data_IF_298454001330
#
_entry.id   IF_298454001330
#
_cell.length_a   1.000
_cell.length_b   1.000
_cell.length_c   1.000
_cell.angle_alpha   90.00
_cell.angle_beta   90.00
_cell.angle_gamma   90.00
#
_symmetry.space_group_name_H-M   'P 1'
#
loop_
_entity.id
_entity.type
_entity.pdbx_description
1 polymer ?
#
# COMPACT_ATOMS: atom_id res chain seq x y z
N UNK A 1 7.20 15.68 -13.65
CA UNK A 1 7.86 14.99 -12.33
C UNK A 1 8.74 15.64 -11.45
N UNK A 2 9.77 16.15 -11.69
CA UNK A 2 10.85 16.40 -10.95
C UNK A 2 10.28 17.62 -10.47
N UNK A 3 9.65 18.72 -9.94
CA UNK A 3 8.91 19.29 -9.52
C UNK A 3 7.41 18.66 -8.61
N UNK A 4 6.73 18.00 -8.80
CA UNK A 4 6.05 17.32 -8.51
C UNK A 4 6.91 16.19 -7.53
N UNK A 5 7.99 15.39 -7.69
CA UNK A 5 8.42 14.40 -6.54
C UNK A 5 9.65 15.57 -5.63
N UNK A 6 9.66 16.83 -5.77
CA UNK A 6 10.22 17.80 -5.06
C UNK A 6 9.24 18.24 -4.22
N UNK A 7 7.94 18.40 -4.65
CA UNK A 7 7.22 19.07 -3.54
C UNK A 7 6.54 17.96 -2.77
N UNK A 8 6.52 16.29 -3.18
CA UNK A 8 6.28 14.99 -2.15
C UNK A 8 7.30 15.24 -0.70
N UNK A 9 8.89 14.86 -2.34
CA UNK A 9 9.75 15.10 -0.58
C UNK A 9 9.97 15.91 0.21
N UNK A 10 9.11 17.28 0.11
CA UNK A 10 9.09 18.77 0.85
C UNK A 10 8.24 18.49 2.40
N UNK A 11 7.16 17.48 1.44
CA UNK A 11 5.96 16.86 2.59
C UNK A 11 6.64 16.16 3.27
N UNK A 12 7.58 14.86 2.60
CA UNK A 12 7.88 13.74 3.58
C UNK A 12 9.35 14.61 4.30
N UNK A 13 9.68 15.58 4.00
CA UNK A 13 11.05 16.50 4.74
C UNK A 13 10.35 17.05 6.26
N UNK A 14 9.20 17.42 6.13
CA UNK A 14 8.62 17.95 6.83
C UNK A 14 8.00 16.56 8.25
N UNK A 15 7.79 15.41 7.51
CA UNK A 15 7.54 14.55 8.65
C UNK A 15 8.94 14.29 9.22
N UNK A 16 10.18 14.23 8.59
CA UNK A 16 11.45 14.12 9.31
C UNK A 16 11.86 15.15 10.21
N UNK A 17 11.77 16.43 9.77
CA UNK A 17 11.75 17.19 10.78
C UNK A 17 10.58 17.37 11.99
N UNK A 18 9.81 16.83 11.73
CA UNK A 18 9.31 16.99 12.43
C UNK A 18 9.19 16.09 13.90
N UNK A 19 9.93 14.49 13.37
CA UNK A 19 10.87 13.76 13.88
C UNK A 19 11.52 14.48 15.20
N UNK A 20 12.49 15.41 15.05
CA UNK A 20 13.15 16.29 15.66
C UNK A 20 12.70 16.97 16.36
N UNK A 21 11.52 17.62 15.66
CA UNK A 21 11.30 19.22 16.15
C UNK A 21 10.24 19.30 17.28
N UNK A 22 9.38 17.93 17.05
CA UNK A 22 8.33 17.28 17.96
C UNK A 22 8.42 17.81 19.13
N UNK A 23 6.79 18.16 20.05
CA UNK A 23 6.94 18.23 21.32
C UNK A 23 7.52 17.06 21.88
N UNK A 24 8.34 17.41 23.06
CA UNK A 24 8.82 16.19 23.97
C UNK A 24 8.16 15.43 24.65
N UNK A 25 6.91 15.94 25.00
CA UNK A 25 6.05 15.46 25.89
C UNK A 25 5.19 14.34 25.19
N UNK A 26 5.04 13.67 24.07
CA UNK A 26 4.38 13.27 23.21
C UNK A 26 5.85 12.16 22.95
N UNK A 27 5.62 10.73 22.75
CA UNK A 27 6.26 9.87 22.08
C UNK A 27 6.56 10.32 20.54
N UNK A 28 8.01 10.17 19.69
CA UNK A 28 7.27 10.23 18.44
C UNK A 28 6.21 9.36 17.71
N UNK A 29 6.48 8.32 18.59
CA UNK A 29 5.65 6.94 17.66
C UNK A 29 4.25 7.27 17.79
N UNK A 30 3.67 7.94 18.95
CA UNK A 30 2.28 8.12 19.52
C UNK A 30 2.11 9.42 18.27
N UNK A 31 2.75 10.68 18.02
CA UNK A 31 2.36 11.68 17.02
C UNK A 31 2.22 10.54 15.75
N UNK A 32 3.00 9.83 15.16
CA UNK A 32 3.18 9.20 13.79
C UNK A 32 1.69 8.60 13.96
N UNK A 33 1.03 7.56 15.14
CA UNK A 33 0.10 6.87 15.34
C UNK A 33 -0.93 7.23 15.08
N UNK A 34 -1.45 8.67 15.62
CA UNK A 34 -2.60 9.99 16.01
C UNK A 34 -2.79 10.26 14.54
N UNK A 35 -1.43 10.75 14.17
CA UNK A 35 -1.73 10.96 12.43
C UNK A 35 -2.18 10.30 11.42
N UNK A 36 -1.69 9.22 11.81
CA UNK A 36 -2.34 7.71 10.56
C UNK A 36 -3.30 7.40 10.93
N UNK A 37 -4.05 7.08 12.27
CA UNK A 37 -5.56 6.88 12.62
C UNK A 37 -6.26 7.55 12.55
N UNK A 38 -6.31 8.82 12.46
CA UNK A 38 -6.72 10.43 11.93
C UNK A 38 -6.96 9.67 10.70
N UNK A 39 -6.02 9.64 9.66
CA UNK A 39 -6.04 9.81 8.60
C UNK A 39 -6.93 8.32 8.02
N UNK A 40 -6.78 6.88 8.48
CA UNK A 40 -7.41 5.99 8.66
C UNK A 40 -9.00 5.47 8.75
N UNK A 41 -8.95 6.19 9.98
CA UNK A 41 -10.45 6.38 10.80
C UNK A 41 -11.18 7.05 9.93
N UNK A 42 -11.25 8.41 9.48
CA UNK A 42 -11.58 9.63 9.37
C UNK A 42 -11.71 9.80 7.26
N UNK A 43 -10.52 10.16 7.35
CA UNK A 43 -9.97 10.84 6.34
C UNK A 43 -10.83 9.66 5.13
N UNK A 44 -9.48 8.62 5.06
CA UNK A 44 -9.72 8.00 3.97
C UNK A 44 -11.09 6.93 4.01
N UNK A 45 -11.67 6.85 5.05
CA UNK A 45 -13.32 6.63 4.58
C UNK A 45 -13.94 8.05 3.79
N UNK A 46 -13.74 8.74 4.31
CA UNK A 46 -14.33 10.16 3.34
C UNK A 46 -13.80 10.57 1.68
N UNK A 47 -12.76 10.28 1.82
CA UNK A 47 -12.00 9.71 0.39
C UNK A 47 -12.89 8.75 -0.37
N UNK A 48 -12.76 7.54 0.46
CA UNK A 48 -13.65 6.42 -0.69
C UNK A 48 -15.28 7.04 -0.83
N UNK A 49 -15.67 7.62 -0.09
CA UNK A 49 -16.93 8.07 -0.17
C UNK A 49 -17.53 9.18 -1.05
N UNK A 50 -16.32 10.24 -0.93
CA UNK A 50 -16.49 11.23 -2.13
C UNK A 50 -16.30 10.74 -3.32
N UNK A 51 -15.10 9.78 -3.41
CA UNK A 51 -14.64 9.32 -5.03
C UNK A 51 -15.90 8.03 -5.56
N UNK A 52 -15.93 7.00 -4.69
CA UNK A 52 -16.27 5.76 -4.88
C UNK A 52 -18.15 5.94 -5.38
N UNK A 53 -18.62 7.08 -4.40
CA UNK A 53 -20.14 6.98 -4.65
C UNK A 53 -20.67 7.46 -5.98
N UNK A 54 -19.61 8.17 -7.04
CA UNK A 54 -20.30 8.49 -8.02
C UNK A 54 -19.09 7.65 -9.30
N UNK A 55 -18.81 6.95 -8.57
CA UNK A 55 -17.54 5.87 -9.75
C UNK A 55 -18.28 5.20 -10.63
N UNK A 56 -17.91 5.28 -11.62
CA UNK A 56 -18.71 4.15 -12.47
C UNK A 56 -18.08 2.92 -12.45
N UNK A 57 -18.88 1.81 -11.88
CA UNK A 57 -18.62 0.44 -11.77
C UNK A 57 -18.89 -0.47 -12.84
N UNK A 58 -17.87 -0.18 -13.51
CA UNK A 58 -17.78 -0.65 -15.04
C UNK A 58 -16.40 -1.69 -15.09
N UNK A 59 -16.33 -2.41 -16.47
CA UNK A 59 -15.62 -3.70 -16.20
C UNK A 59 -14.39 -3.46 -16.23
N UNK A 60 -13.31 -1.95 -16.34
CA UNK A 60 -12.26 -1.71 -15.70
C UNK A 60 -12.06 -1.71 -14.11
N UNK A 61 -13.48 -1.98 -13.60
CA UNK A 61 -12.66 -2.37 -12.06
C UNK A 61 -12.52 -3.86 -11.27
N UNK A 62 -13.17 -4.46 -12.37
CA UNK A 62 -12.90 -5.67 -12.39
C UNK A 62 -11.45 -6.33 -12.50
N UNK A 63 -10.81 -5.58 -14.15
CA UNK A 63 -9.47 -5.34 -14.30
C UNK A 63 -8.40 -4.70 -13.42
N UNK A 64 -8.65 -3.91 -12.42
CA UNK A 64 -7.97 -3.03 -11.29
C UNK A 64 -7.80 -4.25 -10.48
N UNK A 65 -8.89 -4.82 -9.71
CA UNK A 65 -9.15 -5.71 -8.89
C UNK A 65 -8.26 -7.35 -9.49
N UNK A 66 -8.38 -7.23 -10.44
CA UNK A 66 -7.53 -8.69 -11.63
C UNK A 66 -5.61 -8.66 -11.48
N UNK A 67 -5.65 -7.53 -11.79
CA UNK A 67 -4.17 -7.00 -11.85
C UNK A 67 -3.61 -6.46 -10.14
N UNK A 68 -4.11 -6.51 -9.97
CA UNK A 68 -4.13 -6.70 -7.97
C UNK A 68 -4.33 -7.87 -7.42
N UNK A 69 -4.45 -8.88 -7.92
CA UNK A 69 -4.77 -10.01 -7.48
C UNK A 69 -3.30 -10.93 -7.98
N UNK A 70 -2.82 -10.79 -9.31
CA UNK A 70 -1.81 -11.23 -9.92
C UNK A 70 -0.79 -11.34 -9.52
N UNK A 71 -0.72 -9.38 -9.12
CA UNK A 71 0.56 -9.16 -8.00
C UNK A 71 0.40 -9.69 -7.15
N UNK A 72 -0.43 -9.63 -6.14
CA UNK A 72 -0.02 -10.30 -4.94
C UNK A 72 -0.10 -11.76 -4.83
N UNK A 73 -0.39 -12.56 -6.22
CA UNK A 73 -0.24 -13.95 -5.89
C UNK A 73 1.18 -14.16 -6.62
N UNK A 74 2.02 -13.60 -7.50
CA UNK A 74 3.04 -13.64 -8.06
C UNK A 74 4.09 -13.42 -6.83
N UNK A 75 4.07 -12.37 -6.30
CA UNK A 75 4.79 -11.97 -4.83
C UNK A 75 4.47 -13.12 -4.18
N UNK A 76 3.42 -13.68 -3.82
CA UNK A 76 3.35 -14.72 -2.57
C UNK A 76 4.15 -16.25 -3.02
N UNK A 77 3.47 -16.47 -4.41
CA UNK A 77 4.73 -18.01 -4.88
C UNK A 77 6.49 -17.83 -5.32
N UNK A 78 6.69 -16.03 -5.65
CA UNK A 78 7.92 -15.95 -5.63
C UNK A 78 8.88 -15.53 -4.50
N UNK A 79 8.53 -15.03 -3.28
CA UNK A 79 9.10 -15.00 -2.01
C UNK A 79 8.83 -16.19 -1.47
N UNK A 80 7.98 -17.53 -1.32
CA UNK A 80 7.63 -18.90 -0.58
C UNK A 80 8.78 -19.61 -1.92
N UNK A 81 8.65 -19.61 -2.66
CA UNK A 81 10.55 -20.21 -3.23
C UNK A 81 11.54 -19.64 -2.73
N UNK A 82 11.06 -18.51 -2.72
CA UNK A 82 12.91 -18.10 -2.32
C UNK A 82 13.37 -18.10 -0.67
N UNK A 83 11.98 -17.99 -0.08
CA UNK A 83 12.33 -18.25 1.07
C UNK A 83 12.64 -20.48 1.18
N UNK A 84 12.21 -21.03 0.74
CA UNK A 84 12.51 -22.19 0.70
C UNK A 84 13.94 -22.85 0.13
N UNK A 85 14.53 -21.84 -0.60
CA UNK A 85 16.44 -21.74 -0.78
C UNK A 85 16.92 -21.46 0.01
N UNK A 86 16.28 -20.48 0.62
CA UNK A 86 17.40 -19.67 1.51
C UNK A 86 17.31 -19.90 3.17
N UNK A 87 16.26 -21.03 3.21
CA UNK A 87 16.28 -21.60 4.63
C UNK A 87 17.38 -23.00 4.38
N UNK A 88 17.60 -23.22 2.98
CA UNK A 88 18.89 -24.50 3.06
C UNK A 88 20.21 -23.67 3.11
N UNK A 89 20.40 -22.36 2.91
CA UNK A 89 21.69 -21.37 2.84
C UNK A 89 21.80 -20.81 4.48
N UNK A 90 20.63 -20.36 5.36
CA UNK A 90 20.79 -19.89 6.07
C UNK A 90 19.79 -20.56 7.63
N UNK A 91 19.66 -19.89 9.15
CA UNK A 91 18.41 -20.30 10.01
C UNK A 91 17.84 -19.29 9.71
N UNK A 92 16.17 -19.34 8.86
CA UNK A 92 15.33 -18.31 9.16
C UNK A 92 13.86 -18.80 10.19
N UNK A 93 13.77 -18.21 11.38
CA UNK A 93 12.85 -18.46 12.15
C UNK A 93 11.50 -18.47 11.08
N UNK A 94 10.60 -19.34 11.82
CA UNK A 94 8.87 -19.26 11.53
C UNK A 94 8.34 -17.50 11.45
N UNK A 95 8.93 -17.04 12.80
CA UNK A 95 8.27 -15.76 12.40
C UNK A 95 9.04 -14.42 11.22
N UNK A 96 10.12 -15.18 11.03
CA UNK A 96 10.95 -13.92 10.21
C UNK A 96 10.22 -14.57 9.04
N UNK A 97 9.79 -15.85 8.47
CA UNK A 97 9.39 -16.29 7.30
C UNK A 97 8.19 -15.40 7.00
N UNK A 98 7.10 -15.30 7.57
CA UNK A 98 5.63 -14.70 8.00
C UNK A 98 6.09 -13.03 7.76
N UNK A 99 7.18 -13.04 8.53
CA UNK A 99 7.41 -10.95 8.24
C UNK A 99 7.57 -10.54 6.49
N UNK A 100 8.79 -11.74 6.36
CA UNK A 100 9.12 -11.48 4.61
C UNK A 100 8.08 -11.96 3.70
N UNK A 101 7.44 -12.66 4.48
CA UNK A 101 6.56 -12.89 3.33
C UNK A 101 4.99 -11.92 2.90
N UNK A 102 4.87 -11.45 4.15
CA UNK A 102 3.86 -10.37 4.13
C UNK A 102 4.34 -9.43 3.61
N UNK A 103 5.65 -8.78 3.58
CA UNK A 103 6.39 -7.39 3.43
C UNK A 103 6.72 -7.82 2.29
N UNK A 104 6.90 -8.84 1.27
CA UNK A 104 7.04 -8.92 -0.29
C UNK A 104 5.06 -9.06 -1.10
N UNK A 105 4.24 -9.71 -0.63
CA UNK A 105 3.04 -9.88 -0.67
C UNK A 105 1.79 -8.39 -1.01
N UNK A 106 2.25 -7.59 -0.17
CA UNK A 106 1.12 -6.62 0.31
C UNK A 106 2.33 -5.26 -0.34
N UNK A 107 1.28 -4.07 -1.41
CA UNK A 107 1.94 -3.00 -2.09
C UNK A 107 1.44 -2.33 -1.00
N UNK A 108 1.69 -1.12 -0.58
CA UNK A 108 1.37 -0.01 0.08
C UNK A 108 0.76 1.24 -0.86
N UNK A 109 -0.40 0.12 -1.70
CA UNK A 109 -1.23 0.82 -2.94
C UNK A 109 -2.44 2.16 -2.45
N UNK A 110 -2.44 2.54 -1.03
CA UNK A 110 -3.34 3.35 -0.79
C UNK A 110 -2.72 4.64 0.31
N UNK A 111 -1.45 4.23 0.92
CA UNK A 111 -0.77 5.33 1.82
C UNK A 111 0.36 6.12 0.93
N UNK A 112 0.97 5.14 0.08
CA UNK A 112 2.05 5.83 -0.87
C UNK A 112 1.88 5.75 -2.33
N UNK A 113 0.88 4.41 -2.85
CA UNK A 113 0.34 5.10 -4.11
C UNK A 113 -0.93 6.57 -4.25
N UNK A 114 -1.60 6.37 -3.29
CA UNK A 114 -2.30 7.59 -3.45
C UNK A 114 -1.79 8.98 -3.73
N UNK A 115 -0.44 9.00 -3.17
CA UNK A 115 0.02 11.02 -3.03
C UNK A 115 1.32 10.15 -4.30
N UNK A 116 1.62 9.59 -4.78
CA UNK A 116 2.62 9.33 -6.07
C UNK A 116 2.07 9.51 -7.20
N UNK A 117 0.89 8.81 -7.04
CA UNK A 117 -0.11 8.58 -8.68
C UNK A 117 -0.76 10.08 -9.15
N UNK A 118 -1.31 10.76 -8.04
CA UNK A 118 -1.91 11.76 -7.64
C UNK A 118 -0.76 13.12 -8.59
N UNK A 119 0.38 12.79 -7.65
CA UNK A 119 1.27 13.92 -8.17
C UNK A 119 1.81 13.84 -9.60
N UNK A 120 2.16 12.44 -9.97
CA UNK A 120 2.51 12.22 -11.56
C UNK A 120 1.62 12.41 -12.72
N UNK A 121 0.47 11.59 -12.37
CA UNK A 121 -0.87 11.25 -13.35
C UNK A 121 -2.02 12.35 -13.35
N UNK A 122 -2.25 12.32 -11.95
CA UNK A 122 -3.20 13.53 -11.59
C UNK A 122 -4.60 12.81 -11.20
N UNK A 123 -5.56 13.86 -10.15
CA UNK A 123 -6.43 13.30 -8.92
C UNK A 123 -7.23 12.03 -9.36
N UNK A 124 -7.24 11.59 -10.81
CA UNK A 124 -8.03 11.13 -11.39
C UNK A 124 -7.89 9.49 -11.15
N UNK A 125 -6.33 9.27 -10.16
CA UNK A 125 -6.16 8.34 -9.96
C UNK A 125 -6.56 7.53 -8.87
N UNK A 126 -6.86 8.15 -7.83
CA UNK A 126 -7.67 8.36 -6.66
C UNK A 126 -8.69 7.18 -6.78
N UNK A 127 -9.34 7.12 -7.92
CA UNK A 127 -10.60 6.01 -8.36
C UNK A 127 -9.54 4.45 -8.58
N UNK A 128 -8.61 4.54 -9.44
CA UNK A 128 -7.97 3.46 -9.21
C UNK A 128 -7.33 2.99 -8.33
N UNK A 129 -6.90 3.99 -7.38
CA UNK A 129 -5.56 3.25 -6.63
C UNK A 129 -7.02 2.56 -5.83
N UNK A 130 -8.15 3.13 -5.21
CA UNK A 130 -9.12 2.70 -4.46
C UNK A 130 -9.38 1.68 -4.90
N UNK A 131 -10.16 1.00 -6.15
CA UNK A 131 -10.23 0.18 -6.60
C UNK A 131 -9.11 -0.74 -6.79
N UNK A 132 -8.04 -0.79 -6.92
CA UNK A 132 -7.11 -1.68 -7.00
C UNK A 132 -6.75 -2.17 -5.46
N UNK A 133 -6.84 -0.92 -4.39
CA UNK A 133 -6.90 -1.60 -2.64
C UNK A 133 -7.64 -2.00 -2.57
N UNK A 134 -8.75 -1.22 -2.65
CA UNK A 134 -9.96 -1.56 -1.31
C UNK A 134 -10.70 -3.30 -1.79
N UNK A 135 -10.71 -3.52 -3.54
CA UNK A 135 -11.16 -4.63 -4.12
C UNK A 135 -10.40 -6.28 -3.77
N UNK A 136 -8.93 -6.14 -3.46
CA UNK A 136 -7.96 -7.00 -3.82
C UNK A 136 -7.15 -6.94 -2.61
N UNK A 137 -6.07 -5.57 -2.60
CA UNK A 137 -4.97 -6.00 -1.75
C UNK A 137 -5.32 -5.92 -0.27
N UNK A 138 -5.97 -4.89 0.32
CA UNK A 138 -6.19 -4.51 1.46
C UNK A 138 -7.20 -5.70 2.40
N UNK A 139 -8.59 -6.17 1.29
CA UNK A 139 -9.45 -7.56 1.48
C UNK A 139 -8.60 -9.12 1.69
N UNK A 140 -7.46 -8.84 0.84
CA UNK A 140 -6.53 -10.06 0.66
C UNK A 140 -5.72 -10.52 2.15
N UNK A 141 -5.23 -8.90 2.53
CA UNK A 141 -4.71 -9.02 3.46
C UNK A 141 -4.84 -9.19 4.57
N UNK A 142 -6.55 -8.95 5.31
CA UNK A 142 -7.10 -8.61 6.46
C UNK A 142 -7.99 -10.23 6.01
N UNK A 143 -7.71 -11.03 5.25
CA UNK A 143 -8.18 -12.51 4.81
C UNK A 143 -7.12 -13.56 4.93
N UNK A 144 -6.29 -13.94 3.63
CA UNK A 144 -5.38 -14.71 3.71
C UNK A 144 -3.91 -14.17 4.15
N UNK A 145 -3.55 -12.83 4.44
CA UNK A 145 -2.48 -12.12 4.62
C UNK A 145 -2.55 -12.29 6.29
N UNK A 146 -3.88 -12.55 7.16
CA UNK A 146 -4.22 -12.97 8.37
C UNK A 146 -3.90 -14.33 8.93
N UNK A 147 -4.49 -14.88 8.21
CA UNK A 147 -4.35 -16.41 8.10
C UNK A 147 -2.66 -16.69 8.09
N UNK A 148 -1.83 -16.26 7.27
CA UNK A 148 -0.75 -16.45 7.32
C UNK A 148 0.23 -15.95 7.71
N UNK A 149 -0.19 -15.19 8.40
CA UNK A 149 0.48 -14.15 9.87
C UNK A 149 0.46 -15.34 10.79
N UNK A 150 -0.64 -15.64 11.08
CA UNK A 150 -1.25 -16.76 12.23
C UNK A 150 -0.52 -17.95 12.29
N UNK A 151 -0.17 -18.32 10.69
CA UNK A 151 -0.02 -19.95 10.67
C UNK A 151 1.85 -19.75 11.21
N UNK A 152 2.58 -18.36 10.79
CA UNK A 152 3.73 -18.29 11.22
C UNK A 152 4.19 -17.55 12.56
N UNK A 153 3.15 -17.43 13.46
CA UNK A 153 3.24 -16.53 14.54
C UNK A 153 2.98 -17.48 15.76
N UNK A 154 3.32 -17.12 16.50
CA UNK A 154 3.07 -17.47 18.16
C UNK A 154 2.00 -16.87 18.83
N UNK A 155 1.37 -16.36 18.21
CA UNK A 155 -0.30 -16.13 19.22
C UNK A 155 -1.55 -16.97 19.42
N UNK A 156 -2.15 -17.20 20.66
CA UNK A 156 -2.89 -18.11 21.06
C UNK A 156 -4.40 -17.72 20.93
N UNK A 157 -4.54 -16.39 20.64
CA UNK A 157 -5.48 -15.31 20.23
C UNK A 157 -6.00 -15.28 18.29
N UNK A 158 -6.63 -16.40 18.26
CA UNK A 158 -7.06 -17.20 16.57
C UNK A 158 -7.77 -15.93 16.23
N UNK A 159 -7.69 -14.33 15.99
CA UNK A 159 -8.75 -13.65 15.73
C UNK A 159 -9.60 -13.93 14.00
N UNK A 160 -10.54 -14.14 13.97
CA UNK A 160 -11.27 -14.34 13.15
C UNK A 160 -11.31 -13.57 11.56
N UNK A 161 -10.64 -13.84 10.46
CA UNK A 161 -10.62 -12.89 9.54
C UNK A 161 -11.91 -12.09 9.43
N UNK A 162 -12.99 -12.98 9.11
CA UNK A 162 -14.03 -11.65 8.91
C UNK A 162 -14.24 -10.57 10.18
N UNK A 163 -13.78 -11.00 10.91
CA UNK A 163 -14.14 -10.21 12.10
C UNK A 163 -13.45 -8.82 11.96
N UNK A 164 -12.39 -8.89 11.41
CA UNK A 164 -11.38 -8.24 11.11
C UNK A 164 -11.29 -7.47 10.01
N UNK A 165 -12.03 -7.47 9.09
CA UNK A 165 -12.46 -6.81 7.87
C UNK A 165 -13.82 -5.86 8.65
N UNK A 166 -14.76 -6.51 9.58
CA UNK A 166 -15.49 -5.75 10.54
C UNK A 166 -14.88 -4.70 11.00
N UNK A 167 -14.01 -4.57 11.40
CA UNK A 167 -13.05 -3.38 11.56
C UNK A 167 -12.14 -2.08 11.09
N UNK A 168 -12.47 -2.46 9.72
CA UNK A 168 -11.65 -1.46 8.94
C UNK A 168 -12.54 -0.76 8.44
N UNK A 169 -12.65 1.23 8.94
CA UNK A 169 -13.68 1.69 8.36
C UNK A 169 -13.48 2.04 7.24
N UNK A 170 -12.72 2.66 6.14
CA UNK A 170 -12.72 2.50 4.82
C UNK A 170 -13.20 1.06 3.97
N UNK A 171 -13.58 -0.05 4.53
CA UNK A 171 -14.48 -1.43 4.05
C UNK A 171 -16.03 -0.87 4.39
N UNK A 172 -16.14 -0.55 5.63
CA UNK A 172 -17.51 0.46 5.16
C UNK A 172 -17.89 1.07 4.49
N UNK A 173 -16.95 2.37 4.76
CA UNK A 173 -17.14 3.46 3.50
C UNK A 173 -17.33 3.01 2.31
N UNK A 174 -16.51 1.80 1.43
CA UNK A 174 -16.71 1.41 0.44
C UNK A 174 -18.06 0.26 0.35
N UNK A 175 -18.46 -0.43 1.23
CA UNK A 175 -19.64 -0.86 1.27
C UNK A 175 -21.05 0.36 0.72
N UNK A 176 -21.01 1.11 1.41
CA UNK A 176 -22.05 2.31 1.53
C UNK A 176 -21.85 3.26 0.45
N UNK A 177 -20.43 3.52 -0.15
CA UNK A 177 -20.38 3.93 -1.61
C UNK A 177 -21.10 3.07 -2.12
N UNK A 178 -20.37 2.26 -2.35
CA UNK A 178 -20.89 1.35 -3.34
C UNK A 178 -22.90 1.12 -3.57
N UNK A 179 -23.14 1.02 -2.33
CA UNK A 179 -25.09 0.71 -2.11
C UNK A 179 -25.21 1.87 -2.78
N UNK A 180 -24.80 2.88 -2.12
CA UNK A 180 -25.23 4.49 -2.82
C UNK A 180 -25.13 4.48 -4.40
N UNK A 181 -24.41 4.68 -4.84
CA UNK A 181 -24.02 4.37 -5.81
C UNK A 181 -24.82 3.43 -7.33
N UNK A 182 -25.29 2.41 -6.44
CA UNK A 182 -25.89 1.65 -7.27
C UNK A 182 -27.38 1.69 -7.19
N UNK A 183 -28.02 2.17 -6.28
CA UNK A 183 -29.23 3.18 -6.04
C UNK A 183 -29.22 4.17 -6.82
N UNK A 184 -28.05 4.88 -7.32
CA UNK A 184 -28.45 5.96 -8.02
C UNK A 184 -28.68 6.88 -6.86
N UNK A 185 -28.43 7.09 -5.74
CA UNK A 185 -28.52 7.93 -4.57
C UNK A 185 -27.86 9.30 -5.08
N UNK A 186 -28.90 10.68 -5.18
CA UNK A 186 -27.76 11.83 -5.43
C UNK A 186 -27.12 12.36 -4.44
N UNK A 187 -25.59 12.28 -4.46
CA UNK A 187 -25.16 13.02 -3.31
C UNK A 187 -25.03 14.57 -3.14
N UNK A 188 -25.54 15.04 -1.71
CA UNK A 188 -26.00 16.45 -1.41
C UNK A 188 -24.67 17.02 -1.89
N UNK A 189 -25.16 18.39 -2.24
CA UNK A 189 -23.72 19.28 -2.35
C UNK A 189 -23.17 19.34 -1.29
N UNK A 190 -24.01 19.69 0.34
CA UNK A 190 -23.24 19.74 1.44
C UNK A 190 -22.62 18.59 2.06
N UNK A 191 -22.41 17.02 1.89
CA UNK A 191 -22.03 16.06 2.07
C UNK A 191 -20.92 16.12 1.37
N UNK A 192 -20.89 15.89 -0.12
CA UNK A 192 -20.22 16.32 -1.12
C UNK A 192 -18.97 17.55 -0.82
N UNK A 193 -19.11 18.56 -0.66
CA UNK A 193 -18.11 19.26 -0.10
C UNK A 193 -17.15 19.13 1.65
N UNK A 194 -17.81 18.37 2.22
CA UNK A 194 -17.42 18.45 3.90
C UNK A 194 -16.17 16.93 3.17
N UNK A 195 -17.10 15.40 2.72
CA UNK A 195 -16.21 14.19 2.18
C UNK A 195 -15.19 15.19 1.39
N UNK A 196 -15.07 16.43 0.22
CA UNK A 196 -14.01 16.74 -0.58
C UNK A 196 -13.00 17.22 0.29
N UNK A 197 -13.75 18.04 1.10
CA UNK A 197 -12.17 18.94 2.37
C UNK A 197 -11.78 17.49 3.02
N UNK A 198 -12.12 16.66 3.71
CA UNK A 198 -11.56 15.66 4.16
C UNK A 198 -10.88 15.23 3.50
N UNK A 199 -11.34 14.64 2.55
CA UNK A 199 -10.36 13.70 1.07
C UNK A 199 -9.30 14.39 0.98
N UNK A 200 -9.50 15.98 0.95
CA UNK A 200 -7.95 16.87 0.69
C UNK A 200 -7.01 16.74 1.56
N UNK A 201 -6.80 16.28 2.46
CA UNK A 201 -6.25 15.72 3.49
C UNK A 201 -5.39 14.59 3.76
N UNK A 202 -6.27 13.71 3.19
CA UNK A 202 -5.35 11.94 3.06
C UNK A 202 -3.60 12.20 2.23
N UNK A 203 -3.47 12.90 1.22
CA UNK A 203 -2.25 12.58 0.42
C UNK A 203 -1.50 13.60 1.47
N UNK A 204 -1.19 14.91 2.13
CA UNK A 204 -0.69 15.57 2.65
C UNK A 204 -0.23 15.02 4.05
N UNK A 205 -1.55 14.59 4.35
CA UNK A 205 -1.00 14.07 5.61
C UNK A 205 0.13 12.82 5.34
N UNK A 206 -0.59 11.89 4.45
CA UNK A 206 0.40 10.54 4.66
C UNK A 206 1.49 10.45 4.01
N UNK A 207 2.12 11.83 3.27
CA UNK A 207 3.33 11.88 2.89
C UNK A 207 3.97 12.55 4.71
N UNK A 208 3.59 13.27 5.40
CA UNK A 208 4.17 13.51 6.41
C UNK A 208 4.35 12.08 7.46
N UNK A 209 3.44 11.52 7.45
CA UNK A 209 3.38 10.01 8.17
C UNK A 209 4.23 9.60 7.98
N UNK A 210 4.69 9.57 6.43
CA UNK A 210 6.02 8.60 5.45
C UNK A 210 7.12 9.55 6.05
N UNK A 211 7.42 10.00 6.32
CA UNK A 211 8.37 11.02 6.46
C UNK A 211 8.89 10.28 8.39
N UNK A 212 7.73 10.96 9.26
CA UNK A 212 8.11 10.14 10.01
C UNK A 212 8.06 8.29 10.15
N UNK A 213 7.50 7.58 9.95
CA UNK A 213 7.86 6.35 9.74
C UNK A 213 9.67 6.09 8.76
N UNK A 214 10.19 7.18 8.48
CA UNK A 214 11.80 7.13 8.37
C UNK A 214 12.63 6.65 9.36
N UNK A 215 12.96 5.41 9.76
CA UNK A 215 13.82 5.36 10.75
C UNK A 215 15.06 4.63 10.39
N UNK A 216 16.16 5.26 10.37
CA UNK A 216 17.87 5.04 9.76
C UNK A 216 18.09 3.96 11.30
N UNK A 217 18.18 3.74 12.00
CA UNK A 217 18.99 3.31 12.88
C UNK A 217 18.31 1.56 13.05
N UNK A 218 17.29 1.08 12.32
CA UNK A 218 16.45 0.01 11.43
C UNK A 218 17.29 -1.27 11.18
N UNK A 219 18.41 -0.55 9.89
CA UNK A 219 18.27 -1.07 8.34
C UNK A 219 20.13 -1.55 9.10
N UNK A 220 20.25 -2.62 9.25
CA UNK A 220 21.44 -3.70 9.64
C UNK A 220 22.10 -4.63 8.29
N UNK A 221 23.45 -4.04 7.90
CA UNK A 221 24.04 -4.99 6.50
C UNK A 221 23.76 -6.33 6.69
N UNK A 222 23.30 -7.34 7.82
CA UNK A 222 23.51 -8.58 8.24
C UNK A 222 21.87 -9.05 7.55
N UNK A 223 21.24 -8.17 7.32
CA UNK A 223 19.42 -7.92 6.86
C UNK A 223 19.17 -8.27 5.43
N UNK A 224 20.46 -7.72 4.48
CA UNK A 224 20.44 -7.94 3.38
C UNK A 224 19.94 -8.42 2.98
N UNK A 225 20.76 -10.05 2.48
CA UNK A 225 20.52 -11.65 1.87
C UNK A 225 18.57 -11.51 2.52
N UNK A 226 17.96 -11.01 3.16
CA UNK A 226 16.85 -11.38 3.79
C UNK A 226 15.77 -10.29 3.27
N UNK A 227 16.58 -8.80 3.05
CA UNK A 227 15.35 -7.95 2.42
C UNK A 227 15.47 -7.79 0.87
N UNK A 228 16.59 -8.11 0.14
CA UNK A 228 16.99 -8.00 -1.03
C UNK A 228 15.90 -8.30 -2.04
N UNK A 229 15.45 -9.88 -1.29
CA UNK A 229 14.45 -10.39 -2.27
C UNK A 229 12.93 -9.76 -2.54
N UNK A 230 12.64 -9.23 -0.85
CA UNK A 230 11.25 -8.54 -0.86
C UNK A 230 10.98 -7.52 -1.85
N UNK A 231 12.51 -6.83 -1.75
CA UNK A 231 12.44 -5.09 -2.67
C UNK A 231 12.51 -6.08 -4.10
N UNK A 232 13.24 -7.06 -5.02
CA UNK A 232 13.27 -7.39 -6.13
C UNK A 232 12.06 -7.68 -6.37
N UNK A 233 11.22 -8.74 -5.38
CA UNK A 233 10.21 -9.48 -5.63
C UNK A 233 8.91 -8.37 -6.06
N UNK A 234 8.71 -7.32 -4.92
CA UNK A 234 7.86 -6.11 -4.91
C UNK A 234 8.21 -5.21 -5.98
N UNK A 235 9.43 -4.91 -6.26
CA UNK A 235 9.47 -3.61 -7.05
C UNK A 235 10.05 -4.15 -8.23
N UNK A 236 9.65 -5.10 -8.94
CA UNK A 236 10.36 -5.54 -10.34
C UNK A 236 9.33 -6.91 -10.63
N UNK A 237 9.69 -7.91 -10.10
CA UNK A 237 8.99 -9.32 -10.51
C UNK A 237 7.22 -9.00 -10.70
N UNK A 238 6.83 -8.62 -9.37
CA UNK A 238 5.34 -8.57 -8.86
C UNK A 238 4.72 -7.85 -9.87
N UNK A 239 4.94 -6.23 -10.31
CA UNK A 239 4.73 -5.19 -11.23
C UNK A 239 5.36 -6.11 -13.00
N UNK A 240 5.73 -6.68 -13.01
CA UNK A 240 5.78 -7.19 -14.40
C UNK A 240 4.77 -7.89 -14.79
N UNK A 241 4.10 -8.86 -13.53
CA UNK A 241 3.18 -9.70 -13.56
C UNK A 241 1.85 -9.16 -13.92
N UNK A 242 2.16 -7.82 -13.15
CA UNK A 242 1.04 -6.35 -13.09
C UNK A 242 0.62 -6.20 -14.29
N UNK A 243 1.83 -5.44 -15.19
CA UNK A 243 1.90 -5.42 -16.66
C UNK A 243 1.18 -5.84 -17.63
N UNK A 244 1.93 -7.43 -17.68
CA UNK A 244 1.05 -8.36 -18.49
C UNK A 244 -0.29 -8.66 -18.13
N UNK A 245 -0.91 -9.09 -17.26
CA UNK A 245 -2.50 -9.11 -16.92
C UNK A 245 -2.91 -7.78 -17.14
N UNK A 246 -2.92 -6.51 -16.74
CA UNK A 246 -3.22 -5.38 -16.79
C UNK A 246 -3.55 -4.83 -18.60
N UNK A 247 -2.42 -5.50 -19.73
CA UNK A 247 -2.72 -5.31 -20.79
C UNK A 247 -3.53 -6.34 -21.22
N UNK A 248 -3.10 -7.74 -21.05
CA UNK A 248 -4.63 -8.86 -21.26
C UNK A 248 -5.77 -8.45 -20.65
N UNK A 249 -6.21 -7.73 -19.73
CA UNK A 249 -7.57 -7.39 -19.48
C UNK A 249 -7.66 -5.97 -20.08
N UNK A 250 -7.01 -5.35 -20.71
CA UNK A 250 -7.71 -3.56 -21.73
C UNK A 250 -7.00 -3.04 -21.47
N UNK A 251 -6.37 -3.08 -20.20
CA UNK A 251 -5.88 -1.32 -19.66
C UNK A 251 -5.04 -0.75 -20.53
N UNK A 252 -5.05 0.14 -21.35
CA UNK A 252 -4.38 1.03 -21.95
C UNK A 252 -3.53 2.42 -21.60
N UNK A 253 -2.52 2.80 -21.76
CA UNK A 253 -2.76 4.40 -21.97
C UNK A 253 -1.68 4.62 -20.53
N UNK A 254 -3.03 5.98 -19.76
CA UNK A 254 -2.89 5.91 -18.68
C UNK A 254 -2.95 5.38 -17.62
N UNK A 255 -4.25 4.63 -17.60
CA UNK A 255 -4.69 3.69 -16.67
C UNK A 255 -3.84 2.58 -16.41
N UNK A 256 -3.44 1.61 -17.37
CA UNK A 256 -2.06 0.92 -17.08
C UNK A 256 -0.96 1.21 -16.59
N UNK A 257 -0.98 2.54 -16.49
CA UNK A 257 0.81 3.37 -16.20
C UNK A 257 0.29 3.47 -14.44
N UNK A 258 -0.96 3.75 -14.14
CA UNK A 258 -1.64 3.83 -13.16
C UNK A 258 -1.50 2.64 -12.21
N UNK A 259 -1.47 1.80 -12.59
CA UNK A 259 -2.13 0.14 -12.41
C UNK A 259 -0.76 -0.62 -11.97
N UNK A 260 0.06 -0.36 -12.89
CA UNK A 260 1.62 -0.80 -12.61
C UNK A 260 2.54 0.01 -11.60
N UNK A 261 2.18 1.01 -11.66
CA UNK A 261 2.47 2.01 -10.65
C UNK A 261 2.06 1.30 -9.04
N UNK A 262 0.97 1.34 -9.28
CA UNK A 262 0.13 0.60 -7.72
C UNK A 262 0.41 -0.76 -7.50
N UNK A 263 1.04 -1.33 -8.21
CA UNK A 263 1.66 -2.44 -8.38
C UNK A 263 3.27 -2.85 -7.78
N UNK A 264 3.80 -1.41 -8.49
CA UNK A 264 5.73 -1.49 -7.82
C UNK A 264 5.48 -0.27 -6.97
N UNK A 265 4.54 -0.01 -5.73
CA UNK A 265 4.78 0.11 -4.72
C UNK A 265 5.48 -0.57 -3.47
N UNK A 266 6.21 0.08 -3.38
CA UNK A 266 6.91 -0.79 -1.73
C UNK A 266 5.91 -1.34 -0.86
N UNK A 267 6.28 -1.89 0.14
CA UNK A 267 6.25 -2.87 1.21
C UNK A 267 5.25 -1.70 1.89
N UNK A 268 4.11 -2.22 2.40
CA UNK A 268 3.02 -1.96 2.73
C UNK A 268 3.27 -1.55 4.68
N UNK A 269 2.76 -0.19 5.24
CA UNK A 269 3.48 0.05 6.10
C UNK A 269 2.38 -0.61 7.40
N UNK A 270 1.07 -0.77 7.31
CA UNK A 270 0.42 -1.63 7.93
C UNK A 270 0.86 -2.47 8.61
N UNK A 271 1.74 -3.70 7.82
CA UNK A 271 1.93 -4.77 7.86
C UNK A 271 2.84 -4.79 9.43
N UNK A 272 3.46 -3.95 9.69
CA UNK A 272 4.14 -3.73 10.96
C UNK A 272 3.04 -4.16 12.39
N UNK A 273 2.21 -3.71 12.07
CA UNK A 273 0.85 -3.86 13.00
C UNK A 273 0.44 -5.42 13.16
N UNK A 274 0.46 -5.73 12.41
CA UNK A 274 0.28 -7.33 11.77
C UNK A 274 1.23 -8.40 12.44
N UNK A 275 2.35 -8.04 12.46
CA UNK A 275 3.68 -8.36 12.60
C UNK A 275 3.69 -8.58 14.15
N UNK A 276 3.15 -7.33 14.96
CA UNK A 276 3.23 -7.00 16.02
C UNK A 276 2.24 -7.88 17.08
N UNK A 277 1.35 -7.97 16.46
CA UNK A 277 -0.27 -8.44 16.84
C UNK A 277 -0.23 -10.34 16.61
N UNK A 278 0.67 -10.82 15.85
CA UNK A 278 1.21 -11.81 15.66
C UNK A 278 2.06 -12.18 15.99
N UNK A 279 3.40 -11.58 16.82
CA UNK A 279 4.12 -12.29 17.32
C UNK A 279 5.50 -12.40 16.24
N UNK A 280 5.56 -12.04 15.24
CA UNK A 280 6.17 -11.76 13.75
C UNK A 280 7.55 -11.17 14.39
N UNK A 281 8.88 -11.17 13.31
CA UNK A 281 9.83 -10.29 13.57
C UNK A 281 9.43 -9.16 12.52
N UNK A 282 8.68 -8.12 13.82
CA UNK A 282 8.75 -7.00 13.34
C UNK A 282 9.56 -5.71 13.11
N UNK A 283 10.43 -6.14 13.33
CA UNK A 283 12.37 -4.98 13.39
C UNK A 283 12.24 -5.80 12.01
N UNK A 284 12.68 -7.27 11.08
CA UNK A 284 12.77 -6.97 10.25
C UNK A 284 12.09 -6.63 9.05
N UNK A 285 10.87 -6.71 8.89
CA UNK A 285 9.15 -6.17 8.58
C UNK A 285 9.50 -4.34 8.60
N UNK A 286 9.99 -4.05 9.87
CA UNK A 286 10.31 -2.73 9.38
C UNK A 286 11.26 -2.29 8.42
N UNK A 287 12.49 -2.66 8.69
CA UNK A 287 13.65 -2.74 7.72
C UNK A 287 13.40 -2.82 6.36
N UNK A 288 12.27 -4.02 5.92
CA UNK A 288 11.96 -4.36 5.00
C UNK A 288 11.20 -2.64 3.88
N UNK A 289 10.12 -2.24 4.92
CA UNK A 289 9.49 -1.05 4.49
C UNK A 289 10.61 -0.37 3.96
N UNK A 290 11.28 -0.07 5.20
CA UNK A 290 12.42 0.95 4.89
C UNK A 290 13.39 0.52 3.46
N UNK A 291 14.29 -0.12 3.47
CA UNK A 291 14.76 -0.59 2.35
C UNK A 291 13.39 -0.55 0.84
N UNK A 292 12.42 -1.00 1.20
CA UNK A 292 11.66 -0.98 -0.45
C UNK A 292 11.48 0.54 -0.66
N UNK A 293 10.97 0.98 0.06
CA UNK A 293 10.69 2.47 0.08
C UNK A 293 11.52 3.56 0.03
N UNK A 294 12.95 2.93 0.68
CA UNK A 294 14.13 3.77 -0.46
C UNK A 294 14.16 3.81 -1.69
N UNK A 295 14.41 2.17 -2.25
CA UNK A 295 14.61 1.76 -3.41
C UNK A 295 13.33 1.89 -4.31
N UNK A 296 12.32 2.22 -3.91
CA UNK A 296 11.11 2.61 -5.05
C UNK A 296 11.41 3.71 -5.62
N UNK A 297 11.81 4.81 -4.88
CA UNK A 297 12.13 6.15 -5.76
C UNK A 297 12.40 5.57 -7.03
N UNK A 298 13.95 5.10 -6.89
CA UNK A 298 14.40 4.88 -8.01
C UNK A 298 13.61 4.01 -9.24
N UNK A 299 13.25 2.64 -8.51
CA UNK A 299 12.38 1.67 -9.10
C UNK A 299 11.08 2.37 -9.49
N UNK A 300 10.30 2.96 -9.10
CA UNK A 300 8.56 3.59 -9.71
C UNK A 300 9.25 4.96 -10.83
N UNK A 301 10.78 5.60 -10.80
CA UNK A 301 10.87 6.37 -11.97
C UNK A 301 11.61 5.81 -13.11
N UNK A 302 12.35 4.42 -13.07
CA UNK A 302 12.14 3.44 -14.05
C UNK A 302 11.48 3.20 -14.57
N UNK A 303 9.95 2.85 -13.84
CA UNK A 303 8.87 2.16 -14.20
C UNK A 303 8.18 2.89 -14.93
N UNK A 304 7.59 4.44 -14.49
CA UNK A 304 7.20 5.39 -15.10
C UNK A 304 7.96 6.02 -16.14
N UNK A 305 9.02 5.87 -16.74
CA UNK A 305 9.54 6.03 -18.10
C UNK A 305 9.51 5.09 -18.76
N UNK A 306 9.51 4.25 -18.92
CA UNK A 306 9.31 2.46 -19.58
C UNK A 306 7.85 2.81 -19.84
N UNK A 307 6.99 2.76 -19.19
CA UNK A 307 5.71 2.47 -19.46
C UNK A 307 5.29 4.33 -20.41
N UNK A 308 5.54 5.48 -20.07
CA UNK A 308 5.44 6.79 -21.00
C UNK A 308 6.64 6.02 -22.19
N UNK A 309 7.02 5.23 -22.68
CA UNK A 309 7.55 4.99 -23.81
C UNK A 309 6.77 4.93 -24.94
N UNK A 310 6.85 5.19 -25.65
CA UNK A 310 6.14 5.12 -27.14
C UNK A 310 5.90 2.90 -27.79
N UNK A 311 7.39 2.48 -26.80
CA UNK A 311 7.28 1.43 -27.41
C UNK A 311 6.20 0.51 -26.25
N UNK A 312 5.76 0.80 -25.35
CA UNK A 312 4.97 0.02 -24.02
C UNK A 312 3.45 0.31 -24.59
N UNK A 313 3.31 1.19 -25.43
CA UNK A 313 1.43 1.20 -26.45
C UNK A 313 1.54 0.03 -27.33
N UNK A 314 2.42 -0.54 -28.26
CA UNK A 314 2.11 -1.70 -29.25
C UNK A 314 1.33 -3.33 -28.21
#
# INVERSE_FOLDING_TARGET
>A
MLAVMLQMALLIATGILWQRFAPQHISGLSHRRALTDLVFCILLPALVLDILWRAPFDATTLSFALTALSRLTVAAVCMWLTLQLLQRLMPISRAQQGALMLAAIFPNATYLGLPVTSEVLGDWTHEIVLKFDLFACTPVLLTLGMLLAQSYGQTEQKSHPLRALLTVPPLWALLLATVLNLWQVPQPVMIAHALHTLAGGVVPLMLIALGMSIRWDTFKLRLIPLLLPVCLIGLCIAPIAAWWVAKALGLHGEQLTACVLLAAMPTMVFGIVICERYRLDGALYAAAVFMSTLLSIGSLSVWFTVLQSPAAGT
#
